data_IF_752980132994
#
_entry.id   IF_752980132994
#
_cell.length_a   1.000
_cell.length_b   1.000
_cell.length_c   1.000
_cell.angle_alpha   90.00
_cell.angle_beta   90.00
_cell.angle_gamma   90.00
#
_symmetry.space_group_name_H-M   'P 1'
#
loop_
_entity.id
_entity.type
_entity.pdbx_description
1 polymer ?
#
# COMPACT_ATOMS: atom_id res chain seq x y z
N UNK A 1 -15.89 -5.70 -34.34
CA UNK A 1 -16.74 -4.32 -33.93
C UNK A 1 -16.32 -2.91 -33.40
N UNK A 2 -15.51 -3.79 -32.47
CA UNK A 2 -15.19 -1.93 -31.74
C UNK A 2 -13.90 -1.35 -32.95
N UNK A 3 -13.20 -1.57 -33.14
CA UNK A 3 -12.59 -1.12 -34.62
C UNK A 3 -12.46 -0.30 -35.21
N UNK A 4 -13.85 -0.18 -35.63
CA UNK A 4 -14.29 0.10 -37.15
C UNK A 4 -14.91 1.70 -35.94
N UNK A 5 -15.57 1.59 -35.02
CA UNK A 5 -16.44 2.43 -34.13
C UNK A 5 -15.15 3.40 -33.77
N UNK A 6 -13.98 2.91 -33.20
CA UNK A 6 -13.04 4.06 -32.81
C UNK A 6 -12.28 4.75 -34.03
N UNK A 7 -12.08 3.88 -35.68
CA UNK A 7 -11.82 4.52 -36.58
C UNK A 7 -12.58 6.28 -36.80
N UNK A 8 -13.57 5.67 -36.71
CA UNK A 8 -14.48 6.76 -37.80
C UNK A 8 -14.62 7.36 -36.34
N UNK A 9 -15.11 7.25 -35.41
CA UNK A 9 -14.82 8.54 -34.38
C UNK A 9 -13.79 9.31 -34.55
N UNK A 10 -12.41 8.63 -34.35
CA UNK A 10 -11.12 8.90 -34.88
C UNK A 10 -11.61 10.26 -36.45
N UNK A 11 -12.12 9.58 -37.10
CA UNK A 11 -12.29 10.65 -38.24
C UNK A 11 -13.22 12.02 -38.21
N UNK A 12 -14.61 11.48 -37.35
CA UNK A 12 -15.51 12.59 -37.16
C UNK A 12 -14.58 13.61 -36.08
N UNK A 13 -13.74 13.37 -35.24
CA UNK A 13 -12.71 14.25 -34.19
C UNK A 13 -11.86 15.17 -35.53
N UNK A 14 -11.24 14.31 -36.35
CA UNK A 14 -10.44 14.88 -36.91
C UNK A 14 -11.13 16.15 -37.95
N UNK A 15 -11.90 16.07 -38.60
CA UNK A 15 -13.36 16.40 -39.08
C UNK A 15 -13.62 17.41 -38.66
N UNK A 16 -13.77 17.83 -37.58
CA UNK A 16 -14.35 18.94 -36.39
C UNK A 16 -13.31 19.62 -36.04
N UNK A 17 -12.09 19.12 -35.78
CA UNK A 17 -10.50 19.62 -35.67
C UNK A 17 -9.95 20.62 -36.80
N UNK A 18 -10.28 20.44 -37.53
CA UNK A 18 -10.25 20.94 -39.11
C UNK A 18 -10.63 22.23 -39.39
N UNK A 19 -11.55 22.31 -39.17
CA UNK A 19 -12.39 23.54 -38.68
C UNK A 19 -11.75 24.70 -38.20
N UNK A 20 -11.29 25.87 -39.45
CA UNK A 20 -10.09 26.94 -38.69
C UNK A 20 -10.66 27.78 -37.46
N UNK A 21 -11.95 27.51 -37.29
CA UNK A 21 -12.57 28.06 -36.01
C UNK A 21 -11.76 27.80 -34.86
N UNK A 22 -11.14 26.51 -34.70
CA UNK A 22 -10.50 26.12 -33.23
C UNK A 22 -9.51 26.86 -32.92
N UNK A 23 -8.75 26.86 -34.01
CA UNK A 23 -7.62 27.25 -34.01
C UNK A 23 -7.55 29.01 -33.99
N UNK A 24 -8.50 29.67 -33.88
CA UNK A 24 -8.62 31.37 -34.17
C UNK A 24 -9.38 31.44 -32.77
N UNK A 25 -10.34 30.54 -31.89
CA UNK A 25 -11.17 30.82 -30.58
C UNK A 25 -10.22 30.02 -29.67
N UNK A 26 -8.84 29.30 -29.97
CA UNK A 26 -7.90 28.83 -29.03
C UNK A 26 -7.25 30.04 -28.14
N UNK A 27 -7.88 30.76 -26.85
CA UNK A 27 -7.66 31.32 -25.92
C UNK A 27 -5.69 31.49 -25.94
N UNK A 28 -5.24 32.55 -26.08
CA UNK A 28 -4.11 33.03 -26.46
C UNK A 28 -3.48 33.01 -24.76
N UNK A 29 -2.98 31.71 -24.87
CA UNK A 29 -2.37 31.68 -23.32
C UNK A 29 -1.06 32.74 -23.19
N UNK A 30 -1.24 33.85 -22.59
CA UNK A 30 0.04 34.66 -22.22
C UNK A 30 0.79 33.81 -21.25
N UNK A 31 2.41 33.68 -21.33
CA UNK A 31 2.91 33.13 -20.73
C UNK A 31 2.72 33.66 -19.20
N UNK A 32 2.36 34.87 -18.82
CA UNK A 32 1.93 35.17 -17.19
C UNK A 32 1.20 34.41 -16.71
N UNK A 33 -0.19 34.06 -17.07
CA UNK A 33 -1.41 33.73 -16.74
C UNK A 33 -1.13 32.61 -15.86
N UNK A 34 -1.73 32.89 -14.52
CA UNK A 34 -1.60 32.07 -13.25
C UNK A 34 -2.13 30.55 -13.21
N UNK A 35 -1.45 29.81 -12.97
CA UNK A 35 -1.96 28.25 -13.38
C UNK A 35 -3.48 27.70 -12.64
N UNK A 36 -3.44 28.73 -11.30
CA UNK A 36 -4.62 28.09 -10.76
C UNK A 36 -5.98 28.88 -11.88
N UNK A 37 -5.88 29.96 -12.15
CA UNK A 37 -7.19 30.24 -13.23
C UNK A 37 -7.14 29.72 -14.46
N UNK A 38 -5.93 29.23 -14.57
CA UNK A 38 -6.55 28.06 -16.13
C UNK A 38 -7.03 27.05 -15.67
N UNK A 39 -6.59 26.27 -14.40
CA UNK A 39 -7.46 25.08 -13.58
C UNK A 39 -8.99 25.62 -13.53
N UNK A 40 -9.21 26.78 -13.06
CA UNK A 40 -10.94 27.01 -12.74
C UNK A 40 -11.45 26.65 -14.11
N UNK A 41 -10.95 27.22 -15.08
CA UNK A 41 -11.71 27.55 -16.26
C UNK A 41 -12.11 25.99 -17.21
N UNK A 42 -10.51 25.68 -17.54
CA UNK A 42 -11.09 24.67 -17.44
C UNK A 42 -11.83 23.19 -16.64
N UNK A 43 -12.12 23.69 -14.97
CA UNK A 43 -13.03 22.66 -14.63
C UNK A 43 -14.64 23.32 -14.88
N UNK A 44 -14.44 24.69 -15.28
CA UNK A 44 -15.94 24.92 -15.83
C UNK A 44 -16.11 24.61 -17.25
N UNK A 45 -15.73 24.28 -18.21
CA UNK A 45 -15.66 23.52 -19.15
C UNK A 45 -15.93 22.31 -19.21
N UNK A 46 -15.59 21.68 -18.55
CA UNK A 46 -15.40 20.04 -18.50
C UNK A 46 -17.28 20.03 -17.71
N UNK A 47 -17.26 21.14 -17.06
CA UNK A 47 -18.67 20.79 -16.10
C UNK A 47 -19.83 20.94 -16.92
N UNK A 48 -19.59 22.14 -18.46
CA UNK A 48 -20.90 22.06 -19.27
C UNK A 48 -20.93 20.75 -19.78
N UNK A 49 -19.55 20.21 -20.13
CA UNK A 49 -19.61 19.05 -21.44
C UNK A 49 -19.70 18.04 -21.21
N UNK A 50 -19.60 17.64 -19.40
CA UNK A 50 -19.43 16.48 -18.85
C UNK A 50 -21.54 16.05 -19.00
N UNK A 51 -21.97 15.44 -19.54
CA UNK A 51 -23.48 14.83 -20.16
C UNK A 51 -23.68 13.67 -18.82
N UNK A 52 -22.60 13.04 -18.80
CA UNK A 52 -22.73 11.83 -17.47
C UNK A 52 -21.66 11.76 -16.71
N UNK A 53 -21.66 11.59 -15.32
CA UNK A 53 -20.78 11.34 -14.60
C UNK A 53 -20.74 10.03 -14.69
N UNK A 54 -20.16 8.59 -14.36
CA UNK A 54 -19.82 7.40 -14.03
C UNK A 54 -20.70 7.67 -12.16
N UNK A 55 -21.46 6.73 -11.48
CA UNK A 55 -21.85 6.80 -10.43
C UNK A 55 -20.88 6.49 -9.62
N UNK A 56 -19.77 5.69 -9.95
CA UNK A 56 -18.06 5.46 -9.69
C UNK A 56 -17.51 6.65 -8.94
N UNK A 57 -18.03 7.84 -9.84
CA UNK A 57 -17.20 9.18 -9.00
C UNK A 57 -17.44 9.77 -8.00
N UNK A 58 -19.29 9.73 -7.91
CA UNK A 58 -19.56 10.07 -6.70
C UNK A 58 -19.41 9.86 -5.62
N UNK A 59 -19.38 8.70 -5.16
CA UNK A 59 -18.85 7.59 -3.78
C UNK A 59 -17.13 7.93 -3.62
N UNK A 60 -16.14 8.13 -4.85
CA UNK A 60 -14.89 7.75 -4.58
C UNK A 60 -14.79 9.28 -4.22
N UNK A 61 -15.32 10.56 -4.75
CA UNK A 61 -15.11 12.34 -4.69
C UNK A 61 -16.06 12.09 -2.72
N UNK A 62 -16.85 11.53 -2.59
CA UNK A 62 -16.94 11.73 -1.30
C UNK A 62 -16.12 11.60 -0.50
N UNK A 63 -15.74 9.89 -0.64
CA UNK A 63 -14.43 9.28 0.08
C UNK A 63 -13.46 10.31 0.56
N UNK A 64 -12.88 10.89 -0.93
CA UNK A 64 -12.04 11.51 -1.60
C UNK A 64 -12.14 13.00 0.01
N UNK A 65 -12.90 13.74 -0.28
CA UNK A 65 -13.11 14.63 0.58
C UNK A 65 -12.91 14.24 1.89
N UNK A 66 -13.29 13.48 2.60
CA UNK A 66 -13.50 13.71 4.12
C UNK A 66 -11.77 12.52 4.17
N UNK A 67 -11.28 11.80 2.84
CA UNK A 67 -9.84 11.46 3.60
C UNK A 67 -8.63 12.30 2.98
N UNK A 68 -8.87 13.11 1.90
CA UNK A 68 -7.76 13.91 2.10
C UNK A 68 -7.96 15.57 2.82
N UNK A 69 -9.14 15.61 3.78
CA UNK A 69 -9.33 16.78 4.86
C UNK A 69 -7.86 17.08 5.56
N UNK A 70 -7.31 18.37 5.71
CA UNK A 70 -6.21 18.59 6.57
C UNK A 70 -5.89 17.87 7.91
N UNK A 71 -7.00 17.86 8.46
CA UNK A 71 -6.71 17.44 9.68
C UNK A 71 -7.67 15.94 9.62
N UNK A 72 -8.78 15.49 9.38
CA UNK A 72 -9.37 14.38 9.45
C UNK A 72 -8.29 12.96 8.59
N UNK A 73 -7.77 13.55 7.44
CA UNK A 73 -6.60 12.59 6.70
C UNK A 73 -6.02 11.49 7.49
N UNK A 74 -5.09 12.65 8.43
CA UNK A 74 -3.90 11.45 9.11
C UNK A 74 -4.24 11.15 10.56
N UNK A 75 -5.89 11.57 10.83
CA UNK A 75 -6.18 10.94 12.21
C UNK A 75 -7.02 9.57 11.55
N UNK A 76 -8.14 9.38 10.12
CA UNK A 76 -8.07 8.27 9.79
C UNK A 76 -6.83 7.55 9.36
N UNK A 77 -6.18 7.86 8.46
CA UNK A 77 -4.47 7.11 8.59
C UNK A 77 -4.31 6.10 9.93
N UNK A 78 -4.08 7.17 10.84
CA UNK A 78 -3.86 6.84 11.98
C UNK A 78 -4.57 5.43 12.95
N UNK A 79 -5.46 5.46 12.77
CA UNK A 79 -6.83 4.66 12.93
C UNK A 79 -7.24 3.33 12.23
N UNK A 80 -6.67 3.41 11.02
CA UNK A 80 -7.00 2.49 9.90
C UNK A 80 -5.41 1.67 10.38
N UNK A 81 -4.25 2.17 10.59
CA UNK A 81 -2.82 1.59 11.17
C UNK A 81 -3.18 1.17 12.23
N UNK A 82 -3.82 1.69 13.45
CA UNK A 82 -3.90 1.42 14.41
C UNK A 82 -4.92 0.01 14.27
N UNK A 83 -6.04 0.09 14.05
CA UNK A 83 -6.83 -1.11 13.51
C UNK A 83 -6.39 -2.07 13.02
N UNK A 84 -5.29 -2.10 11.75
CA UNK A 84 -4.97 -2.70 11.10
C UNK A 84 -3.66 -4.00 12.06
N UNK A 85 -3.16 -2.95 12.92
CA UNK A 85 -2.43 -3.45 13.92
C UNK A 85 -2.66 -4.41 15.02
N UNK A 86 -3.83 -3.67 15.51
CA UNK A 86 -4.68 -4.56 16.61
C UNK A 86 -5.49 -6.00 16.07
N UNK A 87 -5.79 -5.65 14.81
CA UNK A 87 -6.44 -6.77 14.24
C UNK A 87 -5.31 -8.08 14.03
N UNK A 88 -4.45 -7.43 12.92
CA UNK A 88 -3.19 -8.72 12.90
C UNK A 88 -2.41 -9.82 14.00
N UNK A 89 -2.31 -8.81 15.49
CA UNK A 89 -1.74 -9.47 16.38
C UNK A 89 -2.91 -10.38 17.17
N UNK A 90 -4.27 -9.65 17.50
CA UNK A 90 -5.44 -10.32 17.92
C UNK A 90 -5.91 -11.60 17.59
N UNK A 91 -6.15 -11.22 16.04
CA UNK A 91 -6.50 -12.45 14.93
C UNK A 91 -5.30 -13.57 14.77
N UNK A 92 -3.98 -13.31 14.98
CA UNK A 92 -3.04 -14.15 14.70
C UNK A 92 -2.96 -14.92 16.06
N UNK A 93 -3.36 -14.38 17.22
CA UNK A 93 -3.32 -15.25 18.37
C UNK A 93 -3.44 -16.52 18.24
N UNK A 94 -4.64 -17.02 17.98
CA UNK A 94 -5.94 -17.72 18.17
C UNK A 94 -4.96 -19.09 17.10
N UNK A 95 -4.61 -18.70 16.09
CA UNK A 95 -3.94 -19.58 14.78
C UNK A 95 -2.40 -20.00 14.69
N UNK A 96 -2.17 -19.40 15.67
CA UNK A 96 -0.11 -19.42 16.03
C UNK A 96 -0.77 -20.42 17.29
N UNK A 97 -0.90 -20.15 18.05
CA UNK A 97 -1.28 -21.38 19.64
C UNK A 97 -1.87 -22.59 18.65
N UNK A 98 -2.60 -22.74 17.73
CA UNK A 98 -3.21 -24.45 16.91
C UNK A 98 -2.11 -24.46 16.76
N UNK A 99 -0.87 -23.97 16.03
CA UNK A 99 -0.15 -24.49 15.16
C UNK A 99 1.43 -24.98 16.05
N UNK A 100 1.48 -24.38 17.09
CA UNK A 100 2.21 -24.35 18.33
C UNK A 100 2.00 -25.73 18.71
N UNK A 101 0.61 -25.52 19.42
CA UNK A 101 0.25 -26.67 20.19
C UNK A 101 0.61 -28.28 19.34
N UNK A 102 -0.04 -28.51 18.06
CA UNK A 102 0.06 -28.99 17.02
C UNK A 102 1.51 -29.28 16.92
N UNK A 103 2.22 -28.37 16.35
CA UNK A 103 4.11 -29.23 16.20
C UNK A 103 4.52 -29.68 17.05
N UNK A 104 4.39 -29.07 18.70
CA UNK A 104 4.42 -29.32 20.36
C UNK A 104 4.09 -31.33 20.04
N UNK A 105 2.59 -31.61 19.81
CA UNK A 105 2.28 -32.49 20.15
C UNK A 105 2.99 -33.90 19.08
N UNK A 106 3.12 -33.21 17.69
CA UNK A 106 4.02 -34.11 16.96
C UNK A 106 5.25 -34.38 17.60
N UNK A 107 6.03 -33.10 18.17
CA UNK A 107 7.48 -33.57 18.59
C UNK A 107 7.13 -34.52 19.98
N UNK A 108 6.04 -34.65 20.44
CA UNK A 108 5.82 -35.11 21.95
C UNK A 108 5.94 -37.12 21.16
N UNK A 109 4.74 -36.96 19.99
CA UNK A 109 4.82 -38.05 19.53
C UNK A 109 5.81 -38.75 19.04
N UNK A 110 6.93 -38.09 18.27
CA UNK A 110 8.14 -38.63 17.65
C UNK A 110 9.23 -38.98 18.80
N UNK A 111 9.09 -38.60 20.14
CA UNK A 111 9.72 -38.48 21.02
C UNK A 111 9.24 -39.57 21.92
N UNK A 112 8.20 -40.28 22.01
CA UNK A 112 7.15 -41.17 22.25
C UNK A 112 7.63 -42.47 21.75
N UNK A 113 8.00 -42.72 20.14
CA UNK A 113 7.73 -43.95 19.06
C UNK A 113 9.27 -43.77 18.93
N UNK A 114 10.66 -43.26 18.49
CA UNK A 114 11.44 -42.63 18.59
C UNK A 114 12.34 -43.59 20.02
N UNK A 115 13.46 -44.86 19.91
CA UNK A 115 14.02 -44.85 20.90
C UNK A 115 14.84 -43.91 21.44
N UNK A 116 15.46 -43.78 22.62
CA UNK A 116 16.45 -42.52 22.94
C UNK A 116 18.07 -42.95 22.03
N UNK A 117 18.30 -41.46 21.89
CA UNK A 117 19.17 -40.97 20.85
C UNK A 117 19.51 -39.72 20.38
N UNK A 118 20.42 -39.59 19.47
CA UNK A 118 20.44 -38.48 18.46
C UNK A 118 20.24 -38.04 17.64
N UNK A 119 19.11 -39.20 17.05
CA UNK A 119 18.40 -38.62 15.55
C UNK A 119 17.31 -38.50 16.57
N UNK A 120 16.72 -39.06 17.47
CA UNK A 120 15.33 -38.59 18.50
C UNK A 120 15.23 -36.90 18.11
N UNK A 121 16.44 -36.49 19.31
CA UNK A 121 16.40 -35.28 19.94
C UNK A 121 16.90 -34.23 18.40
N UNK A 122 17.48 -34.77 17.34
CA UNK A 122 18.12 -34.10 15.60
C UNK A 122 16.51 -34.06 15.29
N UNK A 123 15.64 -35.02 15.24
CA UNK A 123 14.29 -34.86 14.59
C UNK A 123 12.96 -34.23 14.90
N UNK A 124 12.96 -34.16 16.74
CA UNK A 124 11.76 -33.63 17.37
C UNK A 124 12.30 -32.53 18.10
N UNK A 125 13.79 -32.40 18.32
CA UNK A 125 13.53 -31.13 18.61
C UNK A 125 14.53 -29.61 18.01
N UNK A 126 15.58 -30.71 16.72
CA UNK A 126 15.77 -29.48 15.94
C UNK A 126 14.81 -29.22 14.64
N UNK A 127 14.42 -30.86 13.81
CA UNK A 127 13.61 -30.41 12.64
C UNK A 127 12.04 -29.86 13.20
N UNK A 128 11.59 -30.94 13.84
CA UNK A 128 10.09 -30.53 13.95
C UNK A 128 9.96 -29.05 14.76
N UNK A 129 10.37 -28.63 16.19
CA UNK A 129 10.55 -27.74 16.55
C UNK A 129 11.18 -26.22 15.56
N UNK A 130 11.85 -26.31 14.80
CA UNK A 130 12.72 -26.22 14.37
C UNK A 130 11.60 -24.87 13.03
N UNK A 131 10.68 -25.96 11.76
CA UNK A 131 9.57 -25.89 11.13
C UNK A 131 8.83 -25.17 11.78
N UNK A 132 8.45 -25.91 12.78
CA UNK A 132 7.20 -25.04 13.86
C UNK A 132 7.04 -23.98 14.50
N UNK A 133 8.53 -23.31 14.48
CA UNK A 133 8.49 -21.65 14.84
C UNK A 133 8.70 -21.08 13.77
N UNK A 134 8.83 -21.59 12.51
CA UNK A 134 8.68 -20.57 11.24
C UNK A 134 7.19 -20.61 10.91
N UNK A 135 6.82 -21.72 11.11
CA UNK A 135 5.22 -21.73 10.48
C UNK A 135 4.40 -21.15 11.37
N UNK A 136 4.81 -21.02 12.73
CA UNK A 136 3.88 -20.34 13.38
C UNK A 136 4.10 -18.84 13.35
N UNK A 137 4.55 -18.16 12.78
CA UNK A 137 4.87 -17.04 12.31
C UNK A 137 4.17 -17.00 10.70
N UNK A 138 3.34 -17.94 10.05
CA UNK A 138 2.53 -17.66 8.76
C UNK A 138 1.52 -17.06 8.90
N UNK A 139 0.16 -17.56 10.04
CA UNK A 139 -0.86 -16.59 10.40
C UNK A 139 -0.27 -15.37 10.29
N UNK A 140 0.33 -15.08 10.70
CA UNK A 140 0.21 -13.17 10.94
C UNK A 140 0.61 -12.34 9.82
N UNK A 141 1.35 -13.11 8.81
CA UNK A 141 1.98 -12.81 7.41
C UNK A 141 0.49 -13.01 6.24
N UNK A 142 0.12 -13.87 6.87
CA UNK A 142 -1.20 -14.38 5.92
C UNK A 142 -2.28 -12.93 5.88
N UNK A 143 -2.91 -12.68 7.30
CA UNK A 143 -3.21 -11.38 7.90
C UNK A 143 -3.22 -10.10 7.43
N UNK A 144 -1.87 -9.71 7.77
CA UNK A 144 -1.16 -8.64 7.04
C UNK A 144 -1.00 -8.50 5.44
N UNK A 145 -0.55 -9.43 5.18
CA UNK A 145 -1.30 -9.26 3.06
C UNK A 145 -2.56 -9.23 3.38
N UNK A 146 -3.91 -10.05 3.66
CA UNK A 146 -5.09 -9.33 3.33
C UNK A 146 -5.29 -8.45 3.08
N UNK A 147 -4.78 -7.30 4.61
CA UNK A 147 -5.17 -6.15 4.80
C UNK A 147 -4.41 -5.04 3.64
N UNK A 148 -3.71 -5.40 3.69
CA UNK A 148 -2.84 -4.92 2.50
C UNK A 148 -3.56 -4.98 1.09
N UNK A 149 -4.03 -6.03 0.45
CA UNK A 149 -4.45 -6.45 -0.75
C UNK A 149 -5.86 -5.48 -1.01
N UNK A 150 -6.73 -5.85 0.22
CA UNK A 150 -7.72 -5.03 0.74
C UNK A 150 -7.95 -3.64 0.52
N UNK A 151 -6.59 -2.85 0.81
CA UNK A 151 -6.21 -1.00 1.01
C UNK A 151 -6.02 -1.25 -0.40
N UNK A 152 -5.11 -2.04 -0.85
CA UNK A 152 -4.84 -1.53 -2.34
C UNK A 152 -5.97 -1.91 -3.62
N UNK A 153 -7.40 -3.10 -2.86
CA UNK A 153 -8.05 -2.99 -3.71
C UNK A 153 -9.34 -2.23 -3.45
N UNK A 154 -9.22 -1.31 -2.86
CA UNK A 154 -10.06 -0.17 -2.39
C UNK A 154 -9.28 0.89 -2.51
N UNK A 155 -8.41 1.19 -3.33
CA UNK A 155 -7.37 2.10 -3.74
C UNK A 155 -6.99 3.25 -2.74
N UNK A 156 -7.11 2.69 -1.78
CA UNK A 156 -6.41 3.37 -0.30
C UNK A 156 -5.37 3.94 -0.39
N UNK A 157 -4.46 2.58 -0.64
CA UNK A 157 -3.18 2.86 -0.76
C UNK A 157 -2.12 3.82 -1.40
N UNK A 158 -2.85 4.27 -2.44
CA UNK A 158 -2.39 5.35 -3.53
C UNK A 158 -2.71 6.38 -2.38
N UNK A 159 -3.88 6.92 -1.65
CA UNK A 159 -4.05 7.83 -0.86
C UNK A 159 -3.45 8.09 0.28
N UNK A 160 -2.70 6.75 1.26
CA UNK A 160 -2.22 7.01 1.59
C UNK A 160 -0.79 6.53 1.68
N UNK A 161 -0.31 6.50 0.63
CA UNK A 161 1.22 6.94 0.00
C UNK A 161 1.34 8.71 0.01
N UNK A 162 0.32 9.20 -0.68
CA UNK A 162 0.31 9.83 -0.81
C UNK A 162 -0.04 11.12 0.62
N UNK A 163 -0.40 11.06 1.37
CA UNK A 163 -0.78 11.64 2.49
C UNK A 163 0.31 11.31 3.31
N UNK A 164 0.83 10.30 3.69
CA UNK A 164 2.28 9.48 3.83
C UNK A 164 3.83 10.83 3.91
N UNK A 165 3.50 11.03 2.20
CA UNK A 165 4.46 11.58 1.53
C UNK A 165 3.87 13.13 1.91
N UNK A 166 2.89 13.48 2.39
CA UNK A 166 2.76 15.16 2.85
C UNK A 166 2.92 15.30 4.30
N UNK A 167 2.75 14.49 4.91
CA UNK A 167 3.22 14.43 6.73
C UNK A 167 5.00 14.53 6.86
N UNK A 168 5.38 13.76 5.80
CA UNK A 168 6.98 13.46 6.23
C UNK A 168 7.16 14.67 5.33
N UNK A 169 6.53 15.53 4.24
CA UNK A 169 7.35 17.08 3.61
C UNK A 169 7.05 18.22 4.17
N UNK A 170 6.37 18.09 5.49
CA UNK A 170 6.17 19.07 6.39
C UNK A 170 7.37 18.95 7.96
N UNK A 171 7.99 18.02 8.30
CA UNK A 171 8.35 18.01 9.63
C UNK A 171 9.90 17.79 8.89
N UNK A 172 10.47 18.08 7.90
CA UNK A 172 11.58 18.77 6.97
C UNK A 172 12.73 17.21 7.20
N UNK A 173 12.24 16.46 6.95
CA UNK A 173 13.27 15.32 7.18
C UNK A 173 12.82 14.63 5.48
N UNK A 174 14.67 14.10 5.37
CA UNK A 174 14.82 14.12 3.67
C UNK A 174 14.37 12.18 4.41
N UNK A 175 13.18 12.41 3.31
CA UNK A 175 12.07 11.04 3.94
C UNK A 175 12.33 9.60 3.46
N UNK A 176 13.72 9.49 2.95
CA UNK A 176 14.23 8.13 2.11
C UNK A 176 14.23 7.16 3.20
N UNK A 177 14.73 7.67 4.01
CA UNK A 177 14.97 6.71 5.22
C UNK A 177 14.17 6.99 6.53
N UNK A 178 13.24 7.90 6.76
CA UNK A 178 12.54 7.64 7.60
C UNK A 178 11.00 6.78 7.68
N UNK A 179 10.41 6.35 5.88
CA UNK A 179 9.36 5.32 5.87
C UNK A 179 9.72 4.04 5.80
N UNK A 180 11.08 3.59 5.62
CA UNK A 180 11.60 1.92 6.21
C UNK A 180 11.50 1.96 7.73
N UNK A 181 12.18 3.07 8.72
CA UNK A 181 12.47 2.74 10.36
C UNK A 181 10.86 2.95 10.44
N UNK A 182 9.95 3.83 10.64
CA UNK A 182 8.44 3.60 10.88
C UNK A 182 8.00 1.83 10.66
N UNK A 183 7.94 2.00 9.28
CA UNK A 183 7.42 0.76 8.51
C UNK A 183 8.34 -0.44 9.67
N UNK A 184 9.15 -0.61 9.72
CA UNK A 184 10.63 -1.99 10.85
C UNK A 184 9.96 -1.81 12.07
N UNK A 185 9.30 -0.44 12.55
CA UNK A 185 8.94 -0.05 14.22
C UNK A 185 7.82 -1.04 13.92
N UNK A 186 7.27 -1.20 12.72
CA UNK A 186 5.42 -2.02 12.77
C UNK A 186 5.88 -3.03 12.68
N UNK A 187 6.63 -3.92 11.92
CA UNK A 187 6.94 -4.81 10.88
C UNK A 187 8.19 -4.92 10.20
N UNK A 188 8.99 -5.68 10.45
CA UNK A 188 10.25 -6.17 10.41
C UNK A 188 10.51 -6.32 8.69
N UNK A 189 9.61 -6.84 7.91
CA UNK A 189 9.78 -7.59 7.10
C UNK A 189 9.51 -6.93 5.87
N UNK A 190 8.41 -5.90 5.67
CA UNK A 190 8.16 -4.36 4.91
C UNK A 190 8.97 -3.70 4.75
N UNK A 191 9.50 -3.33 6.32
CA UNK A 191 10.37 -2.16 6.89
C UNK A 191 12.02 -2.86 6.00
N UNK A 192 12.37 -3.81 5.92
CA UNK A 192 13.90 -4.09 5.06
C UNK A 192 13.56 -3.98 3.84
N UNK A 193 11.67 -4.64 3.46
CA UNK A 193 11.36 -4.71 2.11
C UNK A 193 12.01 -3.28 1.42
N UNK A 194 11.54 -2.14 2.34
CA UNK A 194 11.29 -0.40 2.13
C UNK A 194 12.62 -0.32 1.76
N UNK A 195 13.63 -0.84 2.43
CA UNK A 195 15.00 -0.10 2.31
C UNK A 195 15.29 -0.27 0.91
N UNK A 196 15.24 -1.14 -0.15
CA UNK A 196 15.61 -0.94 -1.31
C UNK A 196 15.77 0.46 -2.09
N UNK A 197 14.48 1.01 -1.77
CA UNK A 197 14.61 2.44 -2.27
C UNK A 197 15.92 3.40 -1.98
N UNK A 198 16.82 2.93 -1.12
CA UNK A 198 17.70 3.97 -1.02
C UNK A 198 19.10 3.64 -1.77
N UNK A 199 18.76 4.60 -2.75
CA UNK A 199 20.33 4.21 -3.48
C UNK A 199 21.53 4.48 -3.16
N UNK A 200 22.21 4.93 -1.87
CA UNK A 200 23.68 4.57 -1.65
C UNK A 200 23.44 3.22 -0.51
N UNK A 201 24.26 2.34 -1.22
CA UNK A 201 24.71 1.49 -0.61
C UNK A 201 24.90 1.09 0.85
N UNK A 202 25.70 2.09 1.32
CA UNK A 202 26.24 2.10 3.01
C UNK A 202 24.62 2.38 3.89
N UNK A 203 24.06 3.03 3.44
CA UNK A 203 22.99 3.92 4.14
C UNK A 203 21.98 2.32 3.91
N UNK A 204 22.05 1.94 2.63
CA UNK A 204 20.77 0.68 2.58
C UNK A 204 21.04 -0.35 3.48
N UNK A 205 22.20 -0.34 4.02
CA UNK A 205 22.87 -1.44 4.31
C UNK A 205 22.96 -1.22 5.89
N UNK A 206 23.37 -0.21 6.15
CA UNK A 206 22.95 0.58 7.63
C UNK A 206 21.55 0.31 8.18
N UNK A 207 20.49 0.87 7.09
CA UNK A 207 19.20 0.74 7.35
C UNK A 207 18.35 -0.50 7.58
N UNK A 208 18.59 -1.48 6.60
CA UNK A 208 18.69 -3.19 7.01
C UNK A 208 19.08 -3.79 8.10
N UNK A 209 20.39 -3.67 8.80
CA UNK A 209 20.91 -3.93 9.62
C UNK A 209 20.23 -3.16 11.41
N UNK A 210 19.61 -2.02 10.76
CA UNK A 210 19.36 -1.22 12.02
C UNK A 210 18.09 -1.67 12.65
N UNK A 211 17.05 -2.24 11.21
CA UNK A 211 15.61 -2.32 11.50
C UNK A 211 15.31 -3.38 12.81
N UNK A 212 16.01 -4.88 12.41
CA UNK A 212 15.35 -5.54 13.67
C UNK A 212 16.06 -4.97 15.27
N UNK A 213 16.90 -4.04 15.08
CA UNK A 213 17.61 -3.96 16.94
C UNK A 213 16.51 -2.55 17.41
N UNK A 214 15.68 -2.09 16.44
CA UNK A 214 14.79 -1.24 17.54
C UNK A 214 13.01 -1.53 17.35
N UNK A 215 13.31 -3.05 17.61
CA UNK A 215 12.20 -3.66 18.05
C UNK A 215 12.47 -4.70 19.22
#
# INVERSE_FOLDING_TARGET
TRAAGRAGLIERIDTALDDDVWRRTAPSLAETTPVRSLQQEARAIAAEVILAEPVMNRVTRSLDSIVLNRFAGPVILASILFFMFQAVFAWATWPMDLIENGFSALADWVGATLPDGWIKDLIANGVIAGVGSVLVFLPQIIILFAFILLLEASGYMARAAFLMDTLMLRVGLNGRAFIPLLSSFACAIPGMMAARVIENERDRLTTIIIAPLMT
#
